data_IF_336920095372
#
_entry.id   IF_336920095372
#
_cell.length_a   1.000
_cell.length_b   1.000
_cell.length_c   1.000
_cell.angle_alpha   90.00
_cell.angle_beta   90.00
_cell.angle_gamma   90.00
#
_symmetry.space_group_name_H-M   'P 1'
#
loop_
_entity.id
_entity.type
_entity.pdbx_description
1 polymer ?
#
# COMPACT_ATOMS: atom_id res chain seq x y z
N UNK A 1 8.57 -11.88 -2.63
CA UNK A 1 8.73 -11.76 -3.86
C UNK A 1 10.46 -10.28 -3.45
N UNK A 2 9.01 -9.60 -4.19
CA UNK A 2 9.74 -8.18 -4.49
C UNK A 2 9.50 -6.98 -3.15
N UNK A 3 9.16 -7.30 -2.24
CA UNK A 3 8.28 -6.26 -1.32
C UNK A 3 9.71 -5.23 -0.18
N UNK A 4 10.70 -6.14 0.12
CA UNK A 4 12.12 -4.99 0.25
C UNK A 4 11.98 -3.83 -0.69
N UNK A 5 12.41 -4.49 -2.02
CA UNK A 5 13.04 -3.78 -3.14
C UNK A 5 11.63 -2.52 -3.44
N UNK A 6 10.39 -2.94 -3.74
CA UNK A 6 9.28 -2.01 -3.67
C UNK A 6 9.81 -0.59 -2.52
N UNK A 7 9.84 -1.45 -1.04
CA UNK A 7 9.35 -0.40 0.24
C UNK A 7 10.62 0.27 0.38
N UNK A 8 11.98 0.07 -0.02
CA UNK A 8 13.28 0.47 -0.15
C UNK A 8 12.95 1.76 -1.10
N UNK A 9 12.72 1.45 -2.80
CA UNK A 9 12.61 2.28 -3.76
C UNK A 9 11.87 3.47 -3.14
N UNK A 10 10.36 3.15 -2.40
CA UNK A 10 9.97 4.08 -2.48
C UNK A 10 9.78 5.05 -0.92
N UNK A 11 10.63 4.63 -0.75
CA UNK A 11 11.48 5.73 0.49
C UNK A 11 10.50 4.95 2.18
N UNK A 12 10.16 3.60 1.92
CA UNK A 12 9.00 3.68 3.01
C UNK A 12 10.21 3.35 4.20
N UNK A 13 11.14 2.30 3.67
CA UNK A 13 11.86 2.16 4.85
C UNK A 13 12.42 3.33 5.94
N UNK A 14 12.62 4.38 5.39
CA UNK A 14 13.24 5.52 5.74
C UNK A 14 11.91 6.30 6.45
N UNK A 15 10.99 6.21 6.14
CA UNK A 15 9.63 6.50 7.14
C UNK A 15 9.29 5.39 8.10
N UNK A 16 9.70 4.60 8.12
CA UNK A 16 9.40 2.93 9.10
C UNK A 16 10.72 2.94 10.05
N UNK A 17 12.10 4.08 9.81
CA UNK A 17 12.98 4.17 10.26
C UNK A 17 13.25 4.54 12.01
N UNK A 18 12.17 4.68 12.70
CA UNK A 18 11.32 4.52 14.23
C UNK A 18 11.10 3.37 14.75
N UNK A 19 11.42 2.29 13.78
CA UNK A 19 10.68 0.66 14.50
C UNK A 19 12.36 -0.34 14.87
N UNK A 20 13.39 0.56 14.77
CA UNK A 20 14.60 0.28 15.14
C UNK A 20 15.40 1.40 15.96
N UNK A 21 16.22 1.32 16.80
CA UNK A 21 16.64 2.22 17.71
C UNK A 21 18.30 3.04 17.21
N UNK A 22 18.43 1.67 15.41
CA UNK A 22 19.49 2.29 15.03
C UNK A 22 19.17 3.41 13.96
N UNK A 23 20.27 4.77 13.84
CA UNK A 23 20.21 5.32 12.84
C UNK A 23 20.05 4.84 11.29
N UNK A 24 18.72 5.41 10.53
CA UNK A 24 19.26 5.40 9.17
C UNK A 24 17.61 4.35 8.80
N UNK A 25 17.36 4.08 7.60
CA UNK A 25 16.33 3.02 7.33
C UNK A 25 16.30 1.49 7.63
N UNK A 26 14.73 1.41 7.99
CA UNK A 26 14.16 0.01 9.01
C UNK A 26 13.52 -0.98 8.58
N UNK A 27 14.14 -2.08 8.26
CA UNK A 27 13.36 -3.21 7.66
C UNK A 27 11.87 -3.59 8.11
N UNK A 28 10.60 -3.11 7.26
CA UNK A 28 9.58 -4.10 8.08
C UNK A 28 9.66 -5.42 7.72
N UNK A 29 9.26 -6.40 8.54
CA UNK A 29 9.09 -7.81 8.77
C UNK A 29 8.05 -8.25 8.19
N UNK A 30 6.86 -7.36 8.51
CA UNK A 30 5.33 -7.64 8.17
C UNK A 30 5.24 -7.63 6.75
N UNK A 31 4.72 -8.19 5.86
CA UNK A 31 4.14 -8.44 4.50
C UNK A 31 3.15 -6.74 3.88
N UNK A 32 3.98 -5.50 4.50
CA UNK A 32 3.07 -4.72 4.38
C UNK A 32 2.24 -4.15 2.71
N UNK A 33 3.24 -3.97 2.00
CA UNK A 33 3.09 -3.87 0.54
C UNK A 33 1.60 -4.94 0.00
N UNK A 34 2.99 -6.17 0.04
CA UNK A 34 1.93 -7.53 -0.26
C UNK A 34 0.42 -7.83 0.10
N UNK A 35 0.41 -7.12 1.79
CA UNK A 35 -0.74 -7.49 1.98
C UNK A 35 -2.07 -6.01 1.37
N UNK A 36 -1.68 -5.16 1.28
CA UNK A 36 -2.39 -3.97 0.59
C UNK A 36 -2.45 -5.00 -0.49
N UNK A 37 -1.86 -5.06 -1.53
CA UNK A 37 -1.95 -5.60 -2.53
C UNK A 37 -2.86 -6.87 -3.06
N UNK A 38 -3.17 -7.49 -1.72
CA UNK A 38 -3.61 -8.34 -1.79
C UNK A 38 -5.52 -8.50 -1.33
N UNK A 39 -5.54 -7.69 -0.52
CA UNK A 39 -6.80 -7.26 -0.33
C UNK A 39 -7.32 -5.99 -1.36
N UNK A 40 -6.80 -5.26 -2.03
CA UNK A 40 -7.21 -4.95 -3.42
C UNK A 40 -7.64 -5.73 -4.36
N UNK A 41 -6.53 -6.70 -4.57
CA UNK A 41 -6.72 -7.82 -5.09
C UNK A 41 -8.39 -8.72 -5.22
N UNK A 42 -8.56 -8.85 -3.81
CA UNK A 42 -9.90 -9.36 -3.12
C UNK A 42 -10.67 -8.66 -3.12
N UNK A 43 -10.52 -7.32 -2.97
CA UNK A 43 -11.58 -6.34 -3.55
C UNK A 43 -12.28 -6.59 -5.32
N UNK A 44 -11.16 -6.20 -5.66
CA UNK A 44 -11.39 -6.21 -7.22
C UNK A 44 -12.19 -7.38 -8.03
N UNK A 45 -11.66 -8.78 -7.17
CA UNK A 45 -12.42 -9.90 -8.11
C UNK A 45 -13.53 -10.20 -7.34
N UNK A 46 -13.97 -9.73 -5.97
CA UNK A 46 -15.37 -9.68 -5.36
C UNK A 46 -16.18 -8.23 -6.70
N UNK A 47 -16.08 -7.31 -6.79
CA UNK A 47 -16.37 -6.02 -7.55
C UNK A 47 -16.48 -7.23 -8.98
N UNK A 48 -15.59 -7.50 -9.71
CA UNK A 48 -15.37 -8.57 -10.72
C UNK A 48 -16.92 -9.37 -11.01
N UNK A 49 -16.90 -10.44 -10.00
CA UNK A 49 -17.99 -11.56 -9.67
C UNK A 49 -19.55 -10.79 -9.69
N UNK A 50 -19.53 -9.52 -8.82
CA UNK A 50 -20.44 -8.73 -8.95
C UNK A 50 -21.04 -8.34 -10.98
N UNK A 51 -20.23 -7.69 -10.51
CA UNK A 51 -20.43 -7.12 -12.68
C UNK A 51 -20.87 -8.41 -13.64
N UNK A 52 -20.31 -9.19 -13.22
CA UNK A 52 -20.42 -10.36 -13.94
C UNK A 52 -21.96 -10.84 -14.31
N UNK A 53 -22.66 -10.86 -13.13
CA UNK A 53 -24.19 -11.31 -12.66
C UNK A 53 -24.71 -10.56 -13.66
N UNK A 54 -24.40 -9.25 -13.89
CA UNK A 54 -25.69 -8.32 -14.47
C UNK A 54 -24.98 -8.92 -16.59
N UNK A 55 -23.37 -8.80 -16.94
CA UNK A 55 -23.18 -8.38 -18.07
C UNK A 55 -22.64 -9.89 -18.29
N UNK A 56 -22.56 -10.81 -17.70
CA UNK A 56 -22.53 -12.47 -17.93
C UNK A 56 -20.72 -12.93 -18.76
N UNK A 57 -20.22 -11.39 -18.12
CA UNK A 57 -18.53 -11.75 -18.32
C UNK A 57 -17.58 -11.39 -17.38
N UNK A 58 -16.11 -12.05 -17.84
CA UNK A 58 -15.51 -11.75 -17.31
C UNK A 58 -14.98 -10.42 -17.10
N UNK A 59 -13.81 -10.44 -16.48
CA UNK A 59 -12.79 -9.14 -16.18
C UNK A 59 -11.08 -9.32 -15.66
N UNK A 60 -10.17 -8.74 -16.16
CA UNK A 60 -9.12 -8.86 -15.88
C UNK A 60 -8.97 -7.95 -15.02
N UNK A 61 -8.52 -7.88 -13.33
CA UNK A 61 -8.02 -7.50 -11.74
C UNK A 61 -6.35 -7.18 -12.01
N UNK A 62 -6.46 -6.41 -11.73
CA UNK A 62 -4.80 -6.13 -11.54
C UNK A 62 -4.52 -5.15 -10.42
N UNK A 63 -3.48 -5.61 -9.51
CA UNK A 63 -2.89 -4.89 -8.69
C UNK A 63 -1.40 -4.77 -8.30
N UNK A 64 -0.70 -3.57 -7.62
CA UNK A 64 0.92 -3.61 -7.44
C UNK A 64 1.07 -3.48 -6.11
N UNK A 65 2.36 -4.00 -5.83
CA UNK A 65 2.58 -3.24 -4.19
C UNK A 65 2.63 -1.94 -3.83
N UNK A 66 2.99 -1.06 -5.54
CA UNK A 66 3.44 0.14 -4.57
C UNK A 66 2.06 0.91 -4.39
N UNK A 67 0.79 0.71 -5.21
CA UNK A 67 -0.61 0.77 -4.75
C UNK A 67 -1.25 0.02 -3.21
N UNK A 68 -0.88 -1.01 -3.27
CA UNK A 68 -0.98 -1.27 -2.07
C UNK A 68 -0.11 -1.25 -0.88
N UNK A 69 0.98 -0.72 -1.15
CA UNK A 69 1.95 0.70 0.11
C UNK A 69 0.61 1.31 0.37
N UNK A 70 0.16 2.25 -0.62
CA UNK A 70 -0.05 3.72 -0.33
C UNK A 70 -1.49 3.42 0.61
N UNK A 71 -2.23 2.79 -0.26
CA UNK A 71 -3.30 2.11 0.98
C UNK A 71 -2.80 1.93 2.66
N UNK A 72 -2.15 1.48 3.16
CA UNK A 72 -1.30 1.05 4.57
C UNK A 72 -1.22 2.25 4.91
N UNK A 73 -0.95 3.43 4.97
CA UNK A 73 -0.46 4.50 5.99
C UNK A 73 -1.65 5.81 4.90
N UNK A 74 -2.47 5.94 4.87
CA UNK A 74 -3.45 7.23 4.34
C UNK A 74 -3.23 7.87 5.50
N UNK A 75 -3.31 7.62 7.05
CA UNK A 75 -3.26 8.68 7.83
C UNK A 75 -1.92 9.29 7.52
N UNK A 76 -0.72 9.31 7.91
CA UNK A 76 1.02 9.67 7.67
C UNK A 76 0.69 10.60 6.36
N UNK A 77 0.11 10.03 5.74
CA UNK A 77 -0.17 11.20 4.31
C UNK A 77 -0.45 11.89 4.17
N UNK A 78 -2.08 11.65 4.87
CA UNK A 78 -3.24 12.73 5.50
C UNK A 78 -2.34 14.18 6.54
N UNK A 79 -1.81 13.30 7.69
CA UNK A 79 -1.16 14.61 8.65
C UNK A 79 -0.24 15.14 7.55
N UNK A 80 0.36 14.89 7.06
CA UNK A 80 1.71 15.66 5.94
C UNK A 80 1.00 16.68 4.92
N UNK A 81 -0.07 16.78 4.77
CA UNK A 81 -0.63 17.27 3.59
C UNK A 81 -1.41 17.92 4.72
N UNK A 82 -1.67 18.02 5.76
CA UNK A 82 -2.76 19.05 7.01
C UNK A 82 -1.32 19.94 7.28
N UNK A 83 -0.28 19.42 7.75
CA UNK A 83 1.00 20.44 8.06
C UNK A 83 1.54 20.86 7.07
N UNK A 84 1.35 20.54 5.78
CA UNK A 84 2.08 21.51 4.64
C UNK A 84 1.03 22.54 4.55
N UNK A 85 -0.39 22.82 4.70
CA UNK A 85 -1.41 23.21 4.33
C UNK A 85 -1.75 24.23 6.09
N UNK A 86 -1.15 23.83 7.30
CA UNK A 86 -1.52 24.62 8.42
C UNK A 86 0.20 24.34 8.96
N UNK A 87 1.06 25.08 8.59
CA UNK A 87 2.48 25.27 9.50
C UNK A 87 2.30 25.64 10.43
N UNK A 88 1.43 26.23 11.14
CA UNK A 88 1.23 27.00 12.37
C UNK A 88 0.61 26.17 13.29
#
# INVERSE_FOLDING_TARGET
GYEALIMAKTGVMFEKRQLTDRPGPAFTSSPYASFGAAQAAVQGIIAALIERLTSGRGQVVETSLVLGLGAMDPYNWFYEQVLHKYPD
#
